data_IF_063892022286
#
_entry.id   IF_063892022286
#
_cell.length_a   1.000
_cell.length_b   1.000
_cell.length_c   1.000
_cell.angle_alpha   90.00
_cell.angle_beta   90.00
_cell.angle_gamma   90.00
#
_symmetry.space_group_name_H-M   'P 1'
#
loop_
_entity.id
_entity.type
_entity.pdbx_description
1 polymer ?
#
# COMPACT_ATOMS: atom_id res chain seq x y z
N UNK A 1 -8.55 1.73 -20.45
CA UNK A 1 -7.52 2.05 -20.06
C UNK A 1 -7.58 3.45 -19.45
N UNK A 2 -7.93 4.13 -21.16
CA UNK A 2 -8.08 5.82 -21.07
C UNK A 2 -9.85 5.84 -20.33
N UNK A 3 -10.75 4.78 -20.26
CA UNK A 3 -11.96 4.82 -19.03
C UNK A 3 -11.38 5.29 -17.97
N UNK A 4 -10.82 4.50 -17.33
CA UNK A 4 -10.90 4.48 -16.20
C UNK A 4 -9.87 5.40 -15.68
N UNK A 5 -8.74 5.93 -16.24
CA UNK A 5 -7.89 7.26 -15.83
C UNK A 5 -9.26 8.44 -15.74
N UNK A 6 -10.02 7.88 -16.88
CA UNK A 6 -11.52 9.52 -16.79
C UNK A 6 -12.35 9.41 -15.74
N UNK A 7 -12.53 8.41 -15.38
CA UNK A 7 -13.53 8.10 -14.45
C UNK A 7 -12.69 8.31 -12.65
N UNK A 8 -11.64 8.04 -12.37
CA UNK A 8 -10.90 8.28 -11.48
C UNK A 8 -10.81 9.77 -11.14
N UNK A 9 -9.87 10.76 -12.35
CA UNK A 9 -10.04 11.69 -12.63
C UNK A 9 -11.39 12.58 -11.76
N UNK A 10 -12.32 12.00 -12.42
CA UNK A 10 -13.52 12.78 -11.67
C UNK A 10 -13.92 12.47 -10.81
N UNK A 11 -12.81 11.65 -9.23
CA UNK A 11 -13.50 11.26 -8.14
C UNK A 11 -12.05 12.09 -7.59
N UNK A 12 -11.18 12.94 -8.19
CA UNK A 12 -10.06 14.00 -7.99
C UNK A 12 -8.56 12.67 -7.50
N UNK A 13 -9.11 11.60 -8.02
CA UNK A 13 -7.84 10.52 -7.69
C UNK A 13 -6.67 10.54 -9.25
N UNK A 14 -5.89 9.75 -8.89
CA UNK A 14 -5.22 9.30 -10.06
C UNK A 14 -5.07 7.90 -10.33
N UNK A 15 -3.80 8.04 -11.37
CA UNK A 15 -3.51 6.58 -12.27
C UNK A 15 -2.31 6.56 -12.38
N UNK A 16 -1.11 5.80 -11.55
CA UNK A 16 -0.02 5.59 -11.59
C UNK A 16 0.44 4.30 -12.57
N UNK A 17 1.72 4.09 -13.13
CA UNK A 17 2.09 2.63 -13.83
C UNK A 17 3.55 2.53 -13.53
N UNK A 18 3.85 1.90 -12.61
CA UNK A 18 5.09 1.87 -12.20
C UNK A 18 5.58 0.26 -12.47
N UNK A 19 6.76 0.22 -13.15
CA UNK A 19 7.13 -1.60 -13.33
C UNK A 19 6.45 -1.92 -13.59
N UNK A 20 5.46 -2.55 -14.15
CA UNK A 20 4.51 -3.34 -14.16
C UNK A 20 2.87 -3.08 -14.00
N UNK A 21 3.25 -2.69 -12.66
CA UNK A 21 1.96 -2.49 -11.63
C UNK A 21 1.38 -1.45 -12.30
N UNK A 22 -0.10 -1.39 -11.93
CA UNK A 22 -0.91 -0.08 -11.94
C UNK A 22 -1.36 0.37 -10.55
N UNK A 23 -1.26 1.40 -10.37
CA UNK A 23 -1.51 1.91 -9.07
C UNK A 23 -2.77 3.33 -9.23
N UNK A 24 -3.91 2.96 -8.43
CA UNK A 24 -4.73 3.70 -8.57
C UNK A 24 -4.76 4.69 -6.99
N UNK A 25 -4.90 6.05 -7.21
CA UNK A 25 -4.46 7.09 -5.97
C UNK A 25 -6.26 7.58 -5.84
N UNK A 26 -6.96 7.39 -4.49
CA UNK A 26 -7.85 8.23 -4.16
C UNK A 26 -7.55 9.02 -3.23
N UNK A 27 -8.10 10.55 -3.19
CA UNK A 27 -7.74 11.76 -2.26
C UNK A 27 -8.52 11.07 -1.26
N UNK A 28 -8.13 10.86 0.02
CA UNK A 28 -9.07 10.78 1.30
C UNK A 28 -8.73 12.22 2.75
N UNK A 29 -9.83 12.45 3.50
CA UNK A 29 -9.16 13.33 4.67
C UNK A 29 -8.79 11.97 5.48
N UNK A 30 -7.67 12.27 6.17
CA UNK A 30 -6.93 11.48 7.37
C UNK A 30 -6.19 12.28 8.29
N UNK A 31 -6.13 11.94 9.32
CA UNK A 31 -5.05 12.28 10.40
C UNK A 31 -3.70 12.18 9.74
N UNK A 32 -2.85 12.84 10.00
CA UNK A 32 -1.39 13.04 9.55
C UNK A 32 -1.18 11.75 10.25
N UNK A 33 0.11 10.73 9.01
CA UNK A 33 0.41 9.88 9.75
C UNK A 33 -0.23 8.36 9.92
N UNK A 34 -1.19 8.10 9.37
CA UNK A 34 -1.96 6.77 9.21
C UNK A 34 -0.88 6.28 8.25
N UNK A 35 -0.57 4.97 8.31
CA UNK A 35 0.10 4.11 7.36
C UNK A 35 0.08 2.72 7.64
N UNK A 36 -1.05 2.38 7.15
CA UNK A 36 -1.30 0.94 7.59
C UNK A 36 -1.79 0.66 5.65
N UNK A 37 -2.16 -1.05 5.58
CA UNK A 37 -2.49 -1.20 4.07
C UNK A 37 -3.97 -2.67 4.77
N UNK A 38 -4.32 -2.82 3.79
CA UNK A 38 -5.47 -4.02 3.72
C UNK A 38 -4.91 -4.87 2.94
N UNK A 39 -4.96 -6.45 3.04
CA UNK A 39 -4.79 -7.62 2.39
C UNK A 39 -5.98 -8.47 2.69
N UNK A 40 -6.10 -9.65 2.02
CA UNK A 40 -6.83 -10.53 2.25
C UNK A 40 -6.02 -11.65 2.92
N UNK A 41 -6.60 -12.89 3.52
CA UNK A 41 -5.94 -13.89 4.64
C UNK A 41 -4.88 -14.26 3.78
N UNK A 42 -5.02 -15.11 2.20
CA UNK A 42 -4.15 -15.03 1.10
C UNK A 42 -2.54 -14.25 1.36
N UNK A 43 -2.77 -13.14 0.99
CA UNK A 43 -2.07 -12.11 0.84
C UNK A 43 -1.03 -11.62 2.10
N UNK A 44 -2.09 -11.72 3.21
CA UNK A 44 -1.39 -11.75 4.42
C UNK A 44 -0.52 -12.60 5.14
N UNK A 45 -0.45 -13.85 4.88
CA UNK A 45 0.18 -14.69 5.19
C UNK A 45 1.79 -15.08 4.28
N UNK A 46 1.62 -14.10 3.41
CA UNK A 46 3.07 -14.52 2.33
C UNK A 46 3.29 -12.84 2.86
N UNK A 47 2.81 -11.82 3.03
CA UNK A 47 3.66 -10.84 3.47
C UNK A 47 3.91 -10.60 4.75
N UNK A 48 3.10 -11.46 5.89
CA UNK A 48 4.02 -11.81 6.77
C UNK A 48 5.47 -12.36 7.37
N UNK A 49 5.20 -13.19 6.09
CA UNK A 49 6.28 -14.42 5.85
C UNK A 49 7.62 -13.69 6.02
N UNK A 50 7.66 -12.46 4.77
CA UNK A 50 8.50 -11.57 4.19
C UNK A 50 9.03 -10.81 4.84
N UNK A 51 8.18 -10.09 5.17
CA UNK A 51 8.05 -8.53 6.23
C UNK A 51 7.85 -9.04 8.11
N UNK A 52 8.52 -9.45 8.80
CA UNK A 52 8.22 -9.90 9.66
C UNK A 52 8.13 -8.60 10.49
N UNK A 53 8.05 -7.18 10.19
CA UNK A 53 8.24 -5.94 10.81
C UNK A 53 6.63 -5.04 10.45
N UNK A 54 6.14 -6.13 9.75
CA UNK A 54 4.95 -5.45 9.10
C UNK A 54 3.67 -6.24 10.17
N UNK A 55 3.67 -5.90 11.50
CA UNK A 55 2.20 -5.89 12.25
C UNK A 55 1.32 -6.83 11.32
N UNK A 56 0.75 -7.61 11.12
CA UNK A 56 -0.82 -7.46 10.82
C UNK A 56 -2.11 -8.16 11.64
N UNK A 57 -3.23 -7.45 11.33
CA UNK A 57 -4.37 -8.28 12.38
C UNK A 57 -5.04 -8.76 11.41
N UNK A 58 -6.03 -9.57 12.29
CA UNK A 58 -7.22 -10.05 11.59
C UNK A 58 -8.39 -9.41 11.83
N UNK A 59 -8.79 -8.82 10.34
CA UNK A 59 -10.62 -8.27 10.41
C UNK A 59 -11.33 -9.78 9.83
N UNK A 60 -12.73 -8.99 10.02
CA UNK A 60 -14.03 -9.92 9.59
C UNK A 60 -13.74 -9.89 8.24
N UNK A 61 -14.54 -11.48 7.60
CA UNK A 61 -14.49 -11.42 5.56
C UNK A 61 -13.18 -11.92 5.47
N UNK A 62 -12.40 -12.58 6.38
CA UNK A 62 -10.61 -12.79 5.77
C UNK A 62 -10.15 -11.41 5.32
N UNK A 63 -9.95 -10.35 5.64
CA UNK A 63 -9.55 -9.51 5.88
C UNK A 63 -8.11 -9.43 6.68
N UNK A 64 -7.37 -8.93 6.78
CA UNK A 64 -6.54 -8.35 7.15
C UNK A 64 -5.74 -6.84 7.24
N UNK A 65 -5.58 -5.71 8.53
CA UNK A 65 -4.71 -4.54 8.35
C UNK A 65 -3.19 -5.11 8.56
N UNK A 66 -2.60 -4.02 8.07
CA UNK A 66 -1.28 -4.23 8.48
C UNK A 66 -0.46 -3.27 8.30
N UNK A 67 0.32 -2.52 9.52
CA UNK A 67 1.43 -1.47 9.45
C UNK A 67 1.47 -1.13 11.44
N UNK A 68 2.09 0.39 11.64
CA UNK A 68 1.71 0.81 12.63
C UNK A 68 0.57 0.95 13.00
N UNK A 69 0.32 0.92 14.66
CA UNK A 69 -0.67 0.72 15.33
C UNK A 69 -1.91 0.08 14.68
N UNK A 70 -2.13 -0.80 13.57
CA UNK A 70 -3.23 -1.19 12.97
C UNK A 70 -3.97 -2.28 14.18
N UNK A 71 -3.56 -2.85 15.14
CA UNK A 71 -4.50 -3.32 15.81
C UNK A 71 -5.70 -2.07 16.41
N UNK A 72 -5.61 -0.92 16.48
CA UNK A 72 -6.49 -0.64 17.03
C UNK A 72 -7.52 -0.16 15.89
N UNK A 73 -7.05 0.29 14.74
CA UNK A 73 -7.83 0.21 13.65
C UNK A 73 -8.63 -0.82 12.89
N UNK A 74 -8.16 -1.82 13.29
CA UNK A 74 -8.59 -3.21 13.11
C UNK A 74 -9.47 -3.68 13.97
N UNK A 75 -9.83 -3.05 15.11
CA UNK A 75 -11.25 -3.12 15.86
C UNK A 75 -11.90 -2.03 15.45
N UNK A 76 -11.43 -0.84 15.16
CA UNK A 76 -12.59 0.32 14.54
C UNK A 76 -13.28 -0.19 13.42
N UNK A 77 -12.68 -0.90 12.71
CA UNK A 77 -12.96 -0.51 11.13
C UNK A 77 -13.73 -2.13 11.22
N UNK A 78 -13.28 -3.34 12.21
CA UNK A 78 -14.48 -4.25 12.21
C UNK A 78 -15.93 -4.23 12.40
N UNK A 79 -16.17 -3.16 12.91
CA UNK A 79 -17.29 -2.94 13.67
C UNK A 79 -18.16 -2.80 12.28
N UNK A 80 -17.42 -2.26 10.89
CA UNK A 80 -18.15 -1.42 9.96
C UNK A 80 -18.20 -2.56 8.72
N UNK A 81 -19.45 -3.24 8.62
CA UNK A 81 -19.74 -4.32 7.63
C UNK A 81 -20.07 -3.54 6.55
N UNK A 82 -20.42 -2.46 5.80
CA UNK A 82 -19.96 -2.19 4.90
C UNK A 82 -18.34 -1.78 3.88
N UNK A 83 -17.84 -1.24 5.10
CA UNK A 83 -16.35 -1.16 5.24
C UNK A 83 -15.52 -2.13 4.81
N UNK A 84 -15.70 -3.03 5.26
CA UNK A 84 -15.17 -4.56 5.41
C UNK A 84 -15.56 -5.01 3.91
N UNK A 85 -16.89 -4.86 3.91
CA UNK A 85 -17.50 -5.80 2.70
C UNK A 85 -17.10 -5.09 0.84
N UNK A 86 -16.95 -3.43 1.05
CA UNK A 86 -16.13 -3.20 0.23
C UNK A 86 -14.43 -2.93 -0.14
N UNK A 87 -13.81 -3.24 1.06
CA UNK A 87 -12.51 -3.77 1.25
C UNK A 87 -12.63 -4.73 0.17
N UNK A 88 -13.10 -6.06 0.77
CA UNK A 88 -13.20 -7.72 0.22
C UNK A 88 -13.55 -7.26 -1.00
N UNK A 89 -14.64 -7.26 -1.47
CA UNK A 89 -14.79 -6.50 -2.63
C UNK A 89 -13.53 -6.13 -3.69
N UNK A 90 -13.35 -5.31 -3.50
CA UNK A 90 -11.78 -4.57 -3.93
C UNK A 90 -10.65 -5.78 -4.11
N UNK A 91 -10.05 -6.26 -2.92
CA UNK A 91 -9.17 -7.09 -2.83
C UNK A 91 -9.18 -8.14 -3.89
N UNK A 92 -10.73 -8.51 -4.07
CA UNK A 92 -10.65 -10.34 -4.17
C UNK A 92 -10.95 -9.63 -6.03
N UNK A 93 -11.68 -8.81 -6.51
CA UNK A 93 -11.86 -8.77 -7.78
C UNK A 93 -10.81 -7.56 -8.96
N UNK A 94 -9.93 -6.23 -7.66
CA UNK A 94 -9.41 -5.64 -8.50
C UNK A 94 -7.67 -5.75 -8.63
N UNK A 95 -7.70 -5.88 -6.21
CA UNK A 95 -6.38 -5.42 -6.07
C UNK A 95 -5.74 -6.13 -5.25
N UNK A 96 -4.29 -5.99 -5.34
CA UNK A 96 -3.23 -7.31 -4.34
C UNK A 96 -3.66 -6.85 -2.68
N UNK A 97 -3.11 -5.65 -2.68
CA UNK A 97 -3.72 -4.21 -1.75
C UNK A 97 -4.05 -3.16 -1.72
N UNK A 98 -4.40 -2.71 -0.67
CA UNK A 98 -4.80 -1.27 -0.28
C UNK A 98 -4.12 -0.53 0.77
N UNK A 99 -3.42 0.54 0.50
CA UNK A 99 -2.47 1.12 1.29
C UNK A 99 -3.55 2.60 1.30
N UNK A 100 -3.56 2.86 2.54
CA UNK A 100 -3.83 4.21 3.29
C UNK A 100 -2.62 5.05 4.08
N UNK A 101 -2.17 5.98 3.19
CA UNK A 101 -0.55 6.82 3.73
C UNK A 101 -0.79 8.38 2.63
N UNK A 102 -0.82 8.79 3.68
CA UNK A 102 -0.64 10.65 2.96
C UNK A 102 -1.65 11.03 2.67
N UNK A 103 -2.74 10.91 3.59
CA UNK A 103 -4.26 11.55 2.88
C UNK A 103 -4.27 11.06 1.78
N UNK A 104 -4.12 9.70 1.40
CA UNK A 104 -4.79 9.06 -0.26
C UNK A 104 -4.84 7.63 0.55
N UNK A 105 -5.63 7.08 -0.30
CA UNK A 105 -6.24 5.61 -0.36
C UNK A 105 -5.40 5.16 -1.79
N UNK A 106 -4.37 3.76 -1.84
CA UNK A 106 -3.49 3.64 -2.87
C UNK A 106 -4.02 1.90 -3.05
N UNK A 107 -4.71 1.68 -3.92
CA UNK A 107 -4.67 0.23 -4.73
C UNK A 107 -4.24 -0.03 -5.80
N UNK A 108 -3.13 -1.16 -5.10
CA UNK A 108 -2.23 -1.86 -6.33
C UNK A 108 -3.21 -3.24 -7.17
N UNK A 109 -3.15 -2.77 -8.28
CA UNK A 109 -3.96 -3.29 -8.88
C UNK A 109 -3.58 -4.46 -9.63
N UNK A 110 -4.06 -5.69 -9.74
CA UNK A 110 -3.81 -7.50 -9.55
C UNK A 110 -3.64 -7.12 -11.59
N UNK A 111 -3.30 -6.24 -12.58
CA UNK A 111 -3.44 -6.51 -13.57
C UNK A 111 -2.63 -7.61 -14.31
N UNK A 112 -2.10 -8.48 -13.71
CA UNK A 112 -1.89 -9.88 -14.15
C UNK A 112 -2.81 -11.26 -14.25
N UNK A 113 -3.45 -11.26 -13.04
CA UNK A 113 -4.27 -12.66 -12.88
C UNK A 113 -5.92 -12.41 -13.34
N UNK A 114 -5.72 -10.48 -13.21
CA UNK A 114 -7.48 -9.89 -13.38
C UNK A 114 -7.12 -8.42 -14.28
N UNK A 115 -7.00 -8.55 -15.59
CA UNK A 115 -6.46 -7.46 -16.24
C UNK A 115 -8.71 -6.78 -16.37
N UNK A 116 -8.01 -5.38 -16.67
CA UNK A 116 -9.15 -4.50 -16.25
C UNK A 116 -9.97 -4.49 -17.19
N UNK A 117 -9.24 -4.83 -18.44
CA UNK A 117 -10.32 -4.67 -19.94
C UNK A 117 -11.44 -6.11 -20.00
N UNK A 118 -11.30 -6.84 -19.27
CA UNK A 118 -12.54 -7.63 -19.01
C UNK A 118 -13.72 -7.61 -17.81
N UNK A 119 -13.22 -6.52 -17.13
CA UNK A 119 -14.65 -5.89 -16.61
C UNK A 119 -15.94 -5.19 -17.25
N UNK A 120 -17.01 -5.49 -17.41
CA UNK A 120 -18.45 -5.23 -18.37
C UNK A 120 -18.42 -3.92 -17.41
N UNK A 121 -18.46 -3.23 -16.64
CA UNK A 121 -18.39 -2.32 -15.59
C UNK A 121 -17.51 -1.14 -16.14
N UNK A 122 -16.37 -1.69 -17.05
CA UNK A 122 -15.49 -0.29 -17.39
C UNK A 122 -14.74 0.26 -16.08
N UNK A 123 -14.39 -0.49 -14.59
CA UNK A 123 -13.74 -0.31 -13.95
C UNK A 123 -14.82 0.50 -12.54
N UNK A 124 -16.39 0.83 -13.29
CA UNK A 124 -17.04 2.05 -12.42
C UNK A 124 -16.93 0.75 -11.09
N UNK A 125 -17.37 0.01 -10.58
CA UNK A 125 -17.62 -1.18 -9.45
C UNK A 125 -15.72 -0.99 -9.01
N UNK A 126 -14.71 -1.02 -9.37
CA UNK A 126 -13.86 -0.81 -8.62
C UNK A 126 -13.30 1.26 -7.90
N UNK A 127 -13.91 1.71 -8.59
CA UNK A 127 -13.76 3.11 -8.76
C UNK A 127 -14.97 3.66 -7.18
N UNK A 128 -16.28 3.49 -7.72
CA UNK A 128 -17.76 3.38 -6.92
C UNK A 128 -16.75 2.84 -5.26
N UNK A 129 -16.40 1.53 -5.36
CA UNK A 129 -15.79 1.22 -4.23
C UNK A 129 -14.91 1.70 -2.92
N UNK A 130 -14.25 2.13 -4.04
CA UNK A 130 -12.84 2.85 -3.65
C UNK A 130 -13.13 4.22 -3.16
N UNK A 131 -13.80 5.22 -3.87
CA UNK A 131 -14.62 6.36 -3.01
C UNK A 131 -15.18 6.10 -1.75
N UNK A 132 -16.19 4.94 -2.23
CA UNK A 132 -16.78 4.37 -0.67
C UNK A 132 -16.31 4.02 0.52
N UNK A 133 -15.02 3.65 -0.03
CA UNK A 133 -13.72 3.00 1.57
C UNK A 133 -13.14 4.25 1.47
N UNK A 134 -12.36 5.50 0.80
CA UNK A 134 -11.73 6.86 1.17
C UNK A 134 -12.97 7.10 1.99
N UNK A 135 -14.52 7.75 1.83
CA UNK A 135 -15.25 8.30 2.24
C UNK A 135 -15.61 7.61 3.88
N UNK A 136 -15.48 6.54 4.01
CA UNK A 136 -16.07 6.04 5.43
C UNK A 136 -14.74 5.81 6.04
N UNK A 137 -13.69 5.63 5.59
CA UNK A 137 -12.06 5.50 6.00
C UNK A 137 -11.57 7.55 7.00
N UNK A 138 -12.44 7.97 5.49
CA UNK A 138 -12.24 10.01 6.21
C UNK A 138 -12.89 9.92 7.69
N UNK A 139 -14.87 9.40 7.79
CA UNK A 139 -15.22 9.60 8.96
C UNK A 139 -15.02 8.90 10.08
N UNK A 140 -14.52 7.86 10.10
CA UNK A 140 -13.37 7.22 11.22
C UNK A 140 -13.21 7.97 12.16
N UNK A 141 -13.28 7.80 13.35
CA UNK A 141 -13.00 8.52 15.16
C UNK A 141 -11.14 7.83 14.80
N UNK A 142 -10.30 8.74 15.21
CA UNK A 142 -9.12 8.56 15.26
C UNK A 142 -8.27 8.93 16.83
N UNK A 143 -9.25 9.05 17.31
CA UNK A 143 -9.14 9.48 18.64
C UNK A 143 -7.94 8.95 19.97
N UNK A 144 -8.10 7.69 19.09
CA UNK A 144 -7.57 6.48 20.18
C UNK A 144 -6.49 6.00 19.52
N UNK A 145 -6.21 6.07 17.48
CA UNK A 145 -5.30 6.20 17.38
C UNK A 145 -4.05 7.10 17.00
N UNK A 146 -4.71 8.08 17.58
CA UNK A 146 -3.53 9.65 17.57
C UNK A 146 -2.56 9.44 19.36
N UNK A 147 -3.56 9.22 20.27
CA UNK A 147 -2.92 8.89 21.28
C UNK A 147 -1.95 7.82 22.09
N UNK A 148 -2.43 6.83 20.79
CA UNK A 148 -1.49 5.20 20.76
C UNK A 148 0.26 5.86 20.42
N UNK A 149 0.62 5.20 21.17
CA UNK A 149 2.40 5.75 20.86
C UNK A 149 2.85 4.98 19.49
N UNK A 150 3.58 5.27 18.72
CA UNK A 150 4.36 5.02 17.70
C UNK A 150 5.10 3.65 17.78
N UNK A 151 5.46 2.67 17.17
CA UNK A 151 6.01 1.67 17.78
C UNK A 151 7.52 1.84 16.41
N UNK A 152 9.16 1.45 17.04
CA UNK A 152 10.14 1.94 16.14
C UNK A 152 9.78 0.72 15.53
N UNK A 153 9.24 -0.30 16.04
CA UNK A 153 9.64 -1.35 15.58
C UNK A 153 8.29 -1.91 14.25
N UNK A 154 7.05 -1.12 14.52
CA UNK A 154 5.90 -1.54 13.97
C UNK A 154 6.35 -0.21 12.06
N UNK A 155 6.50 -0.77 11.50
CA UNK A 155 6.29 0.09 9.81
C UNK A 155 4.89 0.03 9.36
N UNK A 156 4.79 0.89 8.58
CA UNK A 156 3.24 0.77 7.57
C UNK A 156 3.75 0.60 6.51
N UNK A 157 3.30 0.47 5.17
CA UNK A 157 3.50 0.54 4.00
C UNK A 157 4.75 1.96 2.78
N UNK A 158 4.31 3.05 3.40
CA UNK A 158 4.34 4.27 3.13
C UNK A 158 6.10 4.44 3.27
N UNK A 159 6.22 4.02 4.89
CA UNK A 159 7.64 4.04 6.12
C UNK A 159 8.60 2.97 4.67
N UNK A 160 8.08 2.09 4.55
CA UNK A 160 8.79 0.77 4.18
C UNK A 160 9.08 1.11 2.69
N UNK A 161 8.28 1.63 1.82
CA UNK A 161 8.69 2.35 0.48
C UNK A 161 9.50 2.98 0.65
N UNK A 162 9.51 4.38 1.22
CA UNK A 162 10.23 5.25 1.81
C UNK A 162 12.00 4.57 2.06
N UNK A 163 12.14 3.83 3.04
CA UNK A 163 13.41 3.24 3.13
C UNK A 163 13.91 2.81 2.48
N UNK A 164 13.18 1.41 1.41
CA UNK A 164 13.55 0.86 0.64
C UNK A 164 13.98 2.00 -1.07
N UNK A 165 13.33 3.23 -1.25
CA UNK A 165 13.94 3.61 -1.63
C UNK A 165 15.29 4.60 -1.35
N UNK A 166 15.40 5.08 -0.32
CA UNK A 166 16.72 4.97 0.20
C UNK A 166 17.70 3.95 1.01
N UNK A 167 17.40 2.78 0.36
CA UNK A 167 18.40 1.18 0.57
C UNK A 167 18.80 1.38 -0.78
N UNK A 168 18.18 1.25 -1.78
CA UNK A 168 18.36 1.10 -3.27
C UNK A 168 19.75 2.35 -3.53
N UNK A 169 19.42 3.82 -2.70
CA UNK A 169 20.17 4.52 -3.60
C UNK A 169 21.27 4.65 -2.85
N UNK A 170 21.50 3.96 -1.35
CA UNK A 170 22.95 3.73 -0.72
C UNK A 170 23.73 2.53 -1.29
N UNK A 171 22.74 1.75 -1.64
CA UNK A 171 23.38 0.14 -2.47
C UNK A 171 23.93 0.41 -3.84
N UNK A 172 23.54 1.70 -4.87
CA UNK A 172 24.01 1.72 -5.94
C UNK A 172 24.84 2.94 -5.81
N UNK A 173 24.74 3.85 -4.42
CA UNK A 173 26.36 4.77 -4.63
C UNK A 173 27.06 4.14 -4.00
N UNK A 174 27.15 3.09 -2.66
CA UNK A 174 28.46 2.66 -1.98
C UNK A 174 28.58 1.48 -3.14
N UNK A 175 28.12 0.65 -3.67
CA UNK A 175 28.53 -0.52 -4.17
C UNK A 175 29.71 0.33 -5.15
N UNK A 176 29.41 0.50 -6.23
CA UNK A 176 30.69 1.09 -7.02
C UNK A 176 31.38 1.88 -6.58
N UNK A 177 31.41 2.73 -5.60
CA UNK A 177 32.29 3.49 -5.14
C UNK A 177 33.25 2.58 -4.14
N UNK A 178 33.23 1.72 -3.73
CA UNK A 178 33.51 0.29 -2.73
C UNK A 178 34.18 -0.32 -3.90
N UNK A 179 33.66 -0.93 -4.78
CA UNK A 179 34.65 -0.84 -6.02
C UNK A 179 35.72 -0.52 -6.38
N UNK A 180 35.26 1.05 -7.00
CA UNK A 180 36.42 1.62 -7.64
C UNK A 180 37.51 2.00 -5.95
N UNK A 181 37.27 1.99 -4.87
CA UNK A 181 38.49 2.32 -4.21
C UNK A 181 39.29 0.92 -3.85
N UNK A 182 38.66 -0.15 -4.20
CA UNK A 182 38.96 -1.51 -3.54
C UNK A 182 40.13 -2.05 -5.24
N UNK A 183 39.17 -1.80 -6.60
CA UNK A 183 39.99 -1.95 -7.97
C UNK A 183 40.76 -1.09 -8.24
N UNK A 184 40.83 0.28 -8.14
CA UNK A 184 41.83 1.38 -8.49
C UNK A 184 43.08 1.55 -8.22
N UNK A 185 43.48 0.50 -7.12
CA UNK A 185 44.64 0.22 -7.05
C UNK A 185 45.66 -0.46 -8.56
N UNK A 186 46.16 0.55 -9.48
CA UNK A 186 46.92 -0.27 -10.17
C UNK A 186 47.72 -1.33 -9.91
N UNK A 187 48.11 -2.63 -10.45
CA UNK A 187 49.19 -3.02 -10.39
C UNK A 187 50.39 -2.49 -10.71
N UNK A 188 51.18 -2.14 -10.07
CA UNK A 188 52.76 -1.72 -10.45
C UNK A 188 53.38 -2.71 -11.02
N UNK A 189 53.43 -2.76 -12.21
CA UNK A 189 54.31 -3.90 -13.00
C UNK A 189 55.16 -2.91 -12.62
N UNK A 190 56.66 -3.96 -12.01
CA UNK A 190 57.75 -3.80 -11.69
C UNK A 190 58.29 -4.44 -13.11
N UNK A 191 58.56 -3.92 -14.21
CA UNK A 191 59.52 -4.04 -15.05
C UNK A 191 60.21 -3.06 -15.75
#
# INVERSE_FOLDING_TARGET
MSELKTLIKRYGGAVDHIRGATYVHMPMKLPSGIDVGFATTYSAEWLGRLFPFLRHFEMPQGLYIYGDRAEILSRVIGHDHELCSALRFVLDQYAFDLECTDMRLVASLNTISRPLSLDPSGGWHLVSKLAMIAGRLGELDYHEFDTTPRSIFAWGPGRFRNLSIRAIFVVVFCIPLYLMIHFSHPITVLK
#
